data_IF_506109500834
#
_entry.id   IF_506109500834
#
_cell.length_a   1.000
_cell.length_b   1.000
_cell.length_c   1.000
_cell.angle_alpha   90.00
_cell.angle_beta   90.00
_cell.angle_gamma   90.00
#
_symmetry.space_group_name_H-M   'P 1'
#
loop_
_entity.id
_entity.type
_entity.pdbx_description
1 polymer ?
#
# COMPACT_ATOMS: atom_id res chain seq x y z
N UNK A 1 2.14 30.16 -15.97
CA UNK A 1 2.81 28.93 -15.73
C UNK A 1 4.41 29.03 -15.80
N UNK A 2 4.72 30.25 -16.44
CA UNK A 2 6.09 30.29 -16.79
C UNK A 2 6.33 30.69 -15.40
N UNK A 3 5.68 32.13 -14.61
CA UNK A 3 5.83 32.61 -13.30
C UNK A 3 5.82 31.85 -12.16
N UNK A 4 4.64 30.53 -12.40
CA UNK A 4 4.62 29.79 -11.37
C UNK A 4 5.51 28.83 -11.06
N UNK A 5 6.26 28.16 -12.04
CA UNK A 5 6.82 27.23 -12.44
C UNK A 5 8.17 27.75 -12.01
N UNK A 6 8.75 28.89 -12.58
CA UNK A 6 9.95 29.57 -11.91
C UNK A 6 10.08 30.25 -10.54
N UNK A 7 8.58 30.22 -9.89
CA UNK A 7 8.62 30.61 -8.76
C UNK A 7 8.40 29.57 -7.79
N UNK A 8 7.87 28.66 -7.70
CA UNK A 8 7.98 27.22 -7.57
C UNK A 8 9.29 26.50 -7.31
N UNK A 9 9.98 26.25 -8.34
CA UNK A 9 11.58 26.34 -8.51
C UNK A 9 12.52 26.64 -7.66
N UNK A 10 12.26 28.33 -7.62
CA UNK A 10 13.15 29.48 -6.66
C UNK A 10 12.80 29.32 -5.06
N UNK A 11 11.63 29.14 -4.91
CA UNK A 11 11.12 28.94 -3.65
C UNK A 11 11.67 27.54 -2.90
N UNK A 12 11.51 26.28 -3.66
CA UNK A 12 12.13 25.13 -2.85
C UNK A 12 13.54 24.75 -3.33
N UNK A 13 14.26 25.90 -4.14
CA UNK A 13 15.79 26.14 -4.11
C UNK A 13 16.61 26.48 -2.65
N UNK A 14 15.48 27.55 -2.37
CA UNK A 14 16.01 28.05 -1.03
C UNK A 14 15.83 27.61 0.42
N UNK A 15 14.65 26.67 0.14
CA UNK A 15 14.72 25.68 1.87
C UNK A 15 15.04 24.53 1.50
N UNK A 16 16.21 24.27 1.10
CA UNK A 16 17.37 23.49 1.39
C UNK A 16 16.99 21.67 0.72
N UNK A 17 16.15 21.37 -0.08
CA UNK A 17 14.86 20.24 -0.29
C UNK A 17 16.35 19.40 -1.12
N UNK A 18 16.42 17.96 -0.87
CA UNK A 18 17.09 16.96 -1.97
C UNK A 18 16.73 16.66 -3.44
N UNK A 19 15.95 17.11 -3.57
CA UNK A 19 15.07 16.79 -4.69
C UNK A 19 13.64 17.65 -5.24
N UNK A 20 13.51 17.76 -6.50
CA UNK A 20 12.25 18.45 -7.24
C UNK A 20 12.22 17.86 -8.12
N UNK A 21 10.29 17.64 -8.77
CA UNK A 21 10.01 17.50 -9.21
C UNK A 21 8.73 18.14 -10.41
N UNK A 22 9.01 17.92 -11.41
CA UNK A 22 8.05 19.22 -12.37
C UNK A 22 7.12 18.07 -13.10
N UNK A 23 5.74 18.68 -12.93
CA UNK A 23 4.34 17.78 -13.55
C UNK A 23 4.01 18.22 -14.89
N UNK A 24 4.39 16.90 -15.79
CA UNK A 24 3.75 18.02 -17.41
C UNK A 24 3.00 17.15 -18.11
N UNK A 25 2.09 16.59 -18.82
CA UNK A 25 0.95 15.84 -19.31
C UNK A 25 1.43 15.95 -20.36
N UNK A 26 2.19 14.67 -20.94
CA UNK A 26 2.65 14.93 -23.05
C UNK A 26 1.77 13.93 -23.26
N UNK A 27 -0.09 13.59 -23.42
CA UNK A 27 -0.74 12.96 -24.03
C UNK A 27 -1.53 13.70 -24.82
N UNK A 28 -2.10 13.18 -25.60
CA UNK A 28 -3.18 13.77 -26.76
C UNK A 28 -4.72 14.47 -25.92
N UNK A 29 -5.34 13.24 -24.84
CA UNK A 29 -6.48 13.61 -23.78
C UNK A 29 -5.92 15.22 -23.43
N UNK A 30 -4.54 15.51 -22.92
CA UNK A 30 -4.09 16.18 -22.32
C UNK A 30 -3.97 17.38 -22.69
N UNK A 31 -3.65 17.32 -23.88
CA UNK A 31 -2.82 18.64 -24.57
C UNK A 31 -4.16 19.10 -25.29
N UNK A 32 -5.40 18.24 -25.47
CA UNK A 32 -6.54 18.91 -26.03
C UNK A 32 -7.29 19.61 -25.53
N UNK A 33 -7.46 18.59 -24.12
CA UNK A 33 -8.42 19.06 -22.98
C UNK A 33 -8.20 19.68 -22.01
N UNK A 34 -6.81 19.78 -20.99
CA UNK A 34 -6.47 20.39 -20.05
C UNK A 34 -5.63 21.72 -20.49
N UNK A 35 -5.12 21.24 -22.02
CA UNK A 35 -4.50 22.82 -21.79
C UNK A 35 -5.24 23.50 -23.49
N UNK A 36 -6.47 22.98 -23.77
CA UNK A 36 -7.01 23.34 -24.75
C UNK A 36 -6.29 23.58 -26.03
N UNK A 37 -5.66 22.93 -26.42
CA UNK A 37 -4.51 22.85 -27.30
C UNK A 37 -3.52 24.59 -27.40
N UNK A 38 -3.46 24.51 -26.58
CA UNK A 38 -2.52 25.86 -26.15
C UNK A 38 -1.16 25.79 -26.30
N UNK A 39 -0.62 24.39 -25.74
CA UNK A 39 0.50 23.59 -25.69
C UNK A 39 0.72 22.51 -26.78
N UNK A 40 1.90 22.59 -27.58
CA UNK A 40 2.04 20.98 -28.70
C UNK A 40 3.31 20.64 -27.90
N UNK A 41 3.63 19.45 -28.36
CA UNK A 41 4.31 17.99 -28.49
C UNK A 41 6.25 18.85 -27.86
N UNK A 42 5.87 19.62 -28.87
CA UNK A 42 7.71 20.53 -28.92
C UNK A 42 7.57 22.05 -27.72
N UNK A 43 6.72 22.58 -27.77
CA UNK A 43 6.29 23.54 -26.74
C UNK A 43 6.58 22.81 -25.07
N UNK A 44 5.82 21.43 -24.90
CA UNK A 44 5.87 20.38 -23.56
C UNK A 44 7.58 20.30 -23.69
N UNK A 45 8.04 19.99 -23.97
CA UNK A 45 10.03 19.41 -24.55
C UNK A 45 10.53 20.78 -23.87
N UNK A 46 10.20 22.02 -24.46
CA UNK A 46 11.14 23.03 -24.35
C UNK A 46 10.75 23.36 -22.94
N UNK A 47 9.60 23.31 -22.68
CA UNK A 47 9.10 24.10 -21.00
C UNK A 47 10.08 23.10 -19.96
N UNK A 48 9.79 21.88 -20.44
CA UNK A 48 10.54 20.94 -19.59
C UNK A 48 12.24 20.95 -19.75
N UNK A 49 12.38 21.31 -20.41
CA UNK A 49 13.96 21.13 -20.68
C UNK A 49 14.16 22.39 -19.98
N UNK A 50 13.74 23.97 -20.02
CA UNK A 50 14.24 24.93 -19.36
C UNK A 50 14.26 24.56 -17.88
N UNK A 51 12.77 24.15 -17.59
CA UNK A 51 12.54 23.74 -15.98
C UNK A 51 14.21 22.62 -15.06
N UNK A 52 14.42 21.78 -16.00
CA UNK A 52 15.10 21.08 -15.33
C UNK A 52 16.18 21.51 -15.43
N UNK A 53 16.88 22.89 -16.38
CA UNK A 53 18.20 23.55 -15.86
C UNK A 53 17.86 24.27 -15.15
N UNK A 54 17.18 25.13 -15.07
CA UNK A 54 16.45 26.34 -14.12
C UNK A 54 16.95 25.53 -13.05
N UNK A 55 16.47 24.03 -12.45
CA UNK A 55 16.49 23.20 -11.22
C UNK A 55 17.60 22.73 -10.73
N UNK A 56 18.58 22.81 -12.11
CA UNK A 56 20.13 22.11 -11.81
C UNK A 56 20.70 23.40 -11.64
N UNK A 57 20.81 24.35 -12.24
CA UNK A 57 21.03 25.57 -12.29
C UNK A 57 21.03 26.20 -10.47
N UNK A 58 20.01 26.56 -10.10
CA UNK A 58 19.62 26.26 -8.63
C UNK A 58 20.41 26.01 -7.65
N UNK A 59 20.71 24.42 -7.95
CA UNK A 59 21.69 23.75 -6.92
C UNK A 59 20.90 22.44 -6.61
N UNK A 60 19.96 22.29 -7.47
CA UNK A 60 18.93 20.94 -6.81
C UNK A 60 19.83 19.60 -7.33
N UNK A 61 20.12 19.16 -6.05
CA UNK A 61 21.06 17.98 -6.48
C UNK A 61 20.07 16.70 -7.23
N UNK A 62 18.90 16.27 -7.18
CA UNK A 62 18.49 15.41 -8.21
C UNK A 62 17.11 15.84 -8.19
N UNK A 63 16.73 15.68 -9.61
CA UNK A 63 15.50 16.23 -10.48
C UNK A 63 14.87 14.99 -11.45
N UNK A 64 13.47 14.84 -10.71
CA UNK A 64 12.63 14.16 -11.35
C UNK A 64 11.67 14.78 -12.27
N UNK A 65 11.47 13.51 -13.69
CA UNK A 65 10.55 14.54 -14.40
C UNK A 65 9.09 13.73 -14.85
N UNK A 66 8.30 14.33 -14.54
CA UNK A 66 6.91 13.70 -14.57
C UNK A 66 6.05 14.08 -15.88
N UNK A 67 6.05 12.55 -16.19
CA UNK A 67 5.45 12.15 -17.79
C UNK A 67 3.70 11.80 -16.88
N UNK A 68 2.94 13.14 -16.80
CA UNK A 68 1.66 12.75 -16.46
C UNK A 68 0.91 12.32 -17.04
N UNK A 69 -0.38 10.95 -17.29
CA UNK A 69 -0.81 10.16 -17.90
C UNK A 69 0.07 9.23 -18.99
N UNK A 70 1.34 9.10 -18.49
CA UNK A 70 2.28 8.30 -19.27
C UNK A 70 1.86 6.93 -19.80
N UNK A 71 0.41 6.40 -18.82
CA UNK A 71 -0.48 5.28 -19.32
C UNK A 71 -0.79 5.41 -20.78
N UNK A 72 -1.50 6.86 -21.28
CA UNK A 72 -2.15 6.84 -22.39
C UNK A 72 -1.34 7.72 -23.81
N UNK A 73 -0.05 8.10 -23.20
CA UNK A 73 0.77 8.69 -23.87
C UNK A 73 1.43 8.17 -24.47
N UNK A 74 1.43 8.34 -26.25
CA UNK A 74 2.29 7.64 -27.43
C UNK A 74 3.85 7.47 -26.95
N UNK A 75 3.88 6.03 -27.65
CA UNK A 75 5.37 5.65 -26.27
C UNK A 75 6.52 6.47 -27.47
N UNK A 76 6.38 6.85 -28.73
CA UNK A 76 7.47 7.35 -29.11
C UNK A 76 7.92 8.91 -28.60
N UNK A 77 6.87 9.55 -28.57
CA UNK A 77 6.55 10.70 -27.79
C UNK A 77 7.34 10.84 -26.73
N UNK A 78 6.90 9.91 -25.56
CA UNK A 78 7.18 9.40 -24.15
C UNK A 78 8.85 9.52 -24.12
N UNK A 79 9.47 8.74 -25.34
CA UNK A 79 10.81 8.33 -25.51
C UNK A 79 11.48 9.49 -25.18
N UNK A 80 10.68 10.40 -26.90
CA UNK A 80 11.77 11.51 -26.94
C UNK A 80 11.68 12.65 -25.82
N UNK A 81 10.45 12.77 -25.15
CA UNK A 81 10.12 13.61 -23.69
C UNK A 81 11.38 13.53 -22.56
N UNK A 82 11.29 11.39 -22.66
CA UNK A 82 12.45 11.69 -21.60
C UNK A 82 13.93 11.48 -21.65
N UNK A 83 13.96 11.67 -23.64
CA UNK A 83 15.33 12.10 -23.42
C UNK A 83 15.87 13.31 -23.47
N UNK A 84 15.14 14.12 -23.77
CA UNK A 84 15.46 15.56 -23.88
C UNK A 84 15.50 15.89 -22.39
N UNK A 85 14.38 15.09 -21.70
CA UNK A 85 14.65 15.61 -19.73
C UNK A 85 16.32 14.89 -19.53
N UNK A 86 16.77 13.59 -20.14
CA UNK A 86 17.88 13.56 -19.46
C UNK A 86 18.86 14.24 -20.33
N UNK A 87 19.03 14.53 -21.11
CA UNK A 87 19.92 15.87 -21.73
C UNK A 87 20.33 16.69 -21.14
N UNK A 88 18.99 17.13 -20.70
CA UNK A 88 18.88 18.93 -19.82
C UNK A 88 19.38 18.57 -18.54
N UNK A 89 19.46 17.40 -17.79
CA UNK A 89 20.31 16.78 -16.99
C UNK A 89 19.14 16.34 -15.35
N UNK A 90 17.94 16.07 -16.20
CA UNK A 90 17.00 14.91 -14.96
C UNK A 90 18.05 13.37 -14.73
N UNK A 91 16.98 13.33 -13.22
CA UNK A 91 18.07 11.76 -12.97
C UNK A 91 17.18 10.74 -13.05
N UNK A 92 16.10 11.46 -13.06
CA UNK A 92 15.11 10.18 -13.76
C UNK A 92 13.36 10.56 -14.20
N UNK A 93 12.60 9.74 -14.74
CA UNK A 93 11.45 10.08 -15.66
C UNK A 93 10.68 9.15 -14.58
N UNK A 94 9.24 10.43 -14.40
CA UNK A 94 8.33 10.07 -13.67
C UNK A 94 7.05 8.95 -14.38
N UNK A 95 7.02 8.10 -14.63
CA UNK A 95 5.57 7.47 -15.32
C UNK A 95 4.49 7.39 -14.35
N UNK A 96 3.75 7.82 -14.94
CA UNK A 96 2.35 8.02 -14.20
C UNK A 96 0.63 7.62 -14.93
N UNK A 97 1.09 6.00 -14.42
CA UNK A 97 -0.67 5.45 -14.50
C UNK A 97 -2.04 6.23 -13.80
N UNK A 98 -1.97 7.78 -14.16
CA UNK A 98 -2.80 8.42 -13.53
C UNK A 98 -4.26 8.13 -13.68
N UNK A 99 -4.68 7.27 -14.35
CA UNK A 99 -6.20 6.48 -14.07
C UNK A 99 -6.58 5.50 -13.51
N UNK A 100 -5.58 4.48 -13.25
CA UNK A 100 -5.17 3.63 -12.15
C UNK A 100 -5.67 2.26 -13.56
N UNK A 101 -5.57 2.40 -14.59
CA UNK A 101 -5.57 1.67 -16.10
C UNK A 101 -4.49 0.56 -16.74
N UNK A 102 -3.25 0.33 -15.30
CA UNK A 102 -2.65 -0.18 -16.57
C UNK A 102 -2.42 -2.03 -15.64
N UNK A 103 -1.93 -2.71 -16.20
CA UNK A 103 -1.22 -4.60 -15.49
C UNK A 103 -0.68 -4.58 -15.26
N UNK A 104 0.03 -5.55 -14.51
CA UNK A 104 1.04 -5.77 -14.17
C UNK A 104 2.14 -5.80 -15.23
N UNK A 105 1.61 -6.55 -16.23
CA UNK A 105 2.49 -7.57 -17.34
C UNK A 105 2.58 -6.17 -18.58
N UNK A 106 1.47 -4.95 -18.42
CA UNK A 106 1.64 -4.24 -19.43
C UNK A 106 2.91 -3.22 -18.85
N UNK A 107 2.63 -2.66 -17.98
CA UNK A 107 3.38 -2.03 -17.07
C UNK A 107 5.09 -1.99 -17.01
N UNK A 108 5.11 -3.91 -16.75
CA UNK A 108 6.66 -4.29 -16.83
C UNK A 108 7.29 -4.04 -18.65
N UNK A 109 6.90 -4.60 -18.89
CA UNK A 109 7.09 -4.47 -20.83
C UNK A 109 7.20 -3.03 -21.07
N UNK A 110 6.34 -2.22 -20.73
CA UNK A 110 6.61 -0.86 -20.75
C UNK A 110 7.57 -0.04 -20.11
N UNK A 111 8.03 -0.26 -18.96
CA UNK A 111 8.97 0.21 -18.02
C UNK A 111 10.19 -0.21 -18.49
N UNK A 112 10.40 -1.69 -19.16
CA UNK A 112 11.95 -2.03 -19.75
C UNK A 112 12.20 -1.50 -20.83
N UNK A 113 11.20 -1.30 -21.33
CA UNK A 113 11.26 -0.40 -23.23
C UNK A 113 11.84 0.90 -23.03
N UNK A 114 10.80 1.43 -21.99
CA UNK A 114 11.16 2.85 -21.77
C UNK A 114 12.92 3.33 -21.27
N UNK A 115 12.69 2.42 -19.80
CA UNK A 115 14.14 2.48 -19.23
C UNK A 115 15.27 2.14 -20.10
N UNK A 116 15.29 1.16 -21.66
CA UNK A 116 16.16 -0.08 -21.61
C UNK A 116 16.62 1.60 -22.95
N UNK A 117 15.47 2.42 -23.87
CA UNK A 117 15.63 3.22 -24.52
C UNK A 117 16.57 4.53 -24.58
N UNK A 118 15.77 5.23 -22.70
CA UNK A 118 16.43 6.41 -22.27
C UNK A 118 17.93 5.99 -21.61
N UNK A 119 18.12 4.60 -20.95
CA UNK A 119 19.16 4.21 -20.20
C UNK A 119 19.48 5.28 -19.33
N UNK A 120 18.42 5.08 -18.33
CA UNK A 120 17.63 6.33 -17.08
C UNK A 120 17.13 5.65 -16.52
N UNK A 121 16.68 5.46 -15.07
CA UNK A 121 15.61 4.77 -14.02
C UNK A 121 14.13 5.86 -14.58
N UNK A 122 13.30 5.38 -13.70
CA UNK A 122 11.47 5.35 -14.59
C UNK A 122 11.18 5.13 -12.97
N UNK A 123 10.87 6.17 -12.68
CA UNK A 123 9.56 5.81 -11.36
C UNK A 123 8.53 5.67 -11.92
N UNK A 124 7.99 4.78 -11.07
CA UNK A 124 6.38 4.41 -10.77
C UNK A 124 5.58 4.86 -10.05
N UNK A 125 4.09 5.65 -10.56
CA UNK A 125 3.59 6.29 -9.84
C UNK A 125 1.99 5.84 -10.41
N UNK A 126 1.69 4.84 -9.63
CA UNK A 126 0.74 4.10 -9.99
C UNK A 126 -1.24 4.42 -9.03
N UNK A 127 -2.23 4.35 -10.04
CA UNK A 127 -3.10 5.09 -8.53
C UNK A 127 -3.74 4.07 -8.83
N UNK A 128 -4.64 3.48 -7.96
CA UNK A 128 -5.24 2.56 -7.58
C UNK A 128 -7.02 2.16 -7.99
N UNK A 129 -7.45 2.65 -9.09
CA UNK A 129 -8.66 2.68 -9.23
C UNK A 129 -9.21 1.13 -9.81
N UNK A 130 -8.35 0.07 -10.12
CA UNK A 130 -8.63 -1.19 -9.93
C UNK A 130 -7.97 -1.88 -9.37
N UNK A 131 -7.27 -1.87 -8.02
CA UNK A 131 -6.98 -2.54 -6.96
C UNK A 131 -5.46 -2.99 -7.34
N UNK A 132 -4.95 -2.77 -8.54
CA UNK A 132 -3.63 -2.99 -8.89
C UNK A 132 -2.45 -2.35 -8.87
N UNK A 133 -2.68 -1.09 -7.80
CA UNK A 133 -1.45 -0.51 -7.76
C UNK A 133 -0.11 -1.20 -6.95
N UNK A 134 -0.13 -1.47 -6.24
CA UNK A 134 0.78 -1.76 -6.15
C UNK A 134 1.99 -3.04 -6.72
N UNK A 135 0.77 -3.93 -7.11
CA UNK A 135 1.14 -4.86 -8.21
C UNK A 135 1.95 -4.48 -9.40
N UNK A 136 1.58 -3.06 -9.74
CA UNK A 136 1.51 -2.21 -11.11
C UNK A 136 3.19 -1.74 -10.66
N UNK A 137 2.81 -1.27 -9.77
CA UNK A 137 4.33 -0.76 -8.55
C UNK A 137 5.37 -1.34 -9.23
N UNK A 138 5.65 -2.67 -8.43
CA UNK A 138 6.33 -3.49 -8.07
C UNK A 138 6.55 -4.20 -9.44
N UNK A 139 5.95 -4.57 -10.20
CA UNK A 139 6.20 -4.72 -11.98
C UNK A 139 7.21 -4.36 -13.00
N UNK A 140 6.35 -2.64 -12.73
CA UNK A 140 7.02 -1.46 -13.76
C UNK A 140 8.61 -1.36 -12.88
N UNK A 141 9.39 -1.53 -11.61
CA UNK A 141 10.45 -1.74 -10.88
C UNK A 141 10.85 -2.79 -11.73
N UNK A 142 10.65 -4.00 -11.68
CA UNK A 142 10.94 -4.98 -12.49
C UNK A 142 11.45 -4.93 -13.68
N UNK A 143 10.66 -3.96 -14.13
CA UNK A 143 10.53 -3.38 -15.88
C UNK A 143 12.30 -2.87 -15.78
N UNK A 144 12.39 -1.70 -14.70
CA UNK A 144 13.67 -1.31 -14.83
C UNK A 144 14.92 -2.16 -14.53
N UNK A 145 14.80 -2.95 -13.55
CA UNK A 145 15.59 -3.71 -13.20
C UNK A 145 16.31 -5.08 -14.33
N UNK A 146 15.25 -4.62 -15.04
CA UNK A 146 15.67 -6.20 -16.31
C UNK A 146 16.02 -5.30 -17.76
N UNK A 147 15.80 -3.39 -17.51
CA UNK A 147 16.67 -2.88 -18.32
C UNK A 147 18.08 -2.34 -17.71
N UNK A 148 18.69 -3.24 -16.88
CA UNK A 148 20.03 -2.62 -15.97
C UNK A 148 19.88 -1.41 -15.34
N UNK A 149 18.87 -0.52 -15.24
CA UNK A 149 18.88 0.43 -14.57
C UNK A 149 17.82 0.47 -12.68
N UNK A 150 18.20 1.38 -12.37
CA UNK A 150 17.87 1.09 -10.79
C UNK A 150 16.25 1.65 -10.74
N UNK A 151 15.90 1.27 -9.94
CA UNK A 151 14.37 1.35 -9.73
C UNK A 151 13.71 2.28 -8.51
N UNK A 152 12.87 3.33 -8.71
CA UNK A 152 12.12 3.99 -8.34
C UNK A 152 10.55 3.67 -8.30
N UNK A 153 9.91 3.48 -7.07
CA UNK A 153 9.14 3.18 -6.48
C UNK A 153 7.76 4.61 -5.88
N UNK A 154 7.26 5.10 -6.54
CA UNK A 154 6.17 6.04 -5.87
C UNK A 154 4.92 5.45 -5.17
N UNK A 155 5.16 5.80 -3.94
CA UNK A 155 3.72 5.09 -2.57
C UNK A 155 3.71 5.86 -1.74
N UNK A 156 2.34 6.11 -1.13
CA UNK A 156 1.61 6.62 -0.59
C UNK A 156 1.45 5.69 0.93
N UNK A 157 1.97 6.46 2.32
CA UNK A 157 1.21 6.06 3.27
C UNK A 157 -0.16 5.76 3.59
N UNK A 158 -0.74 4.09 4.13
CA UNK A 158 -2.00 3.45 3.55
C UNK A 158 -2.56 3.58 2.17
N UNK A 159 -1.77 4.19 1.55
CA UNK A 159 -2.39 4.12 0.13
C UNK A 159 -2.98 5.47 -0.30
N UNK A 160 -3.25 6.50 0.61
CA UNK A 160 -3.59 7.79 0.56
C UNK A 160 -3.52 8.63 -0.94
N UNK A 161 -4.82 8.84 -1.62
CA UNK A 161 -4.34 9.71 -2.57
C UNK A 161 -5.76 10.38 -2.94
N UNK A 162 -5.17 10.35 -4.87
CA UNK A 162 -6.89 10.86 -5.33
C UNK A 162 -7.58 9.20 -5.37
N UNK A 163 -8.89 9.82 -5.21
CA UNK A 163 -10.02 8.94 -5.86
C UNK A 163 -9.59 7.51 -4.78
N UNK A 164 -9.47 6.76 -5.22
CA UNK A 164 -9.13 4.97 -4.40
C UNK A 164 -7.58 4.64 -4.06
N UNK A 165 -6.99 5.87 -4.59
CA UNK A 165 -5.80 6.16 -4.12
C UNK A 165 -4.88 6.02 -4.54
N UNK A 166 -3.11 5.94 -3.97
CA UNK A 166 -1.92 5.20 -4.73
C UNK A 166 -1.09 3.94 -4.39
N UNK A 167 -0.11 3.31 -4.41
CA UNK A 167 0.29 2.48 -4.30
C UNK A 167 0.67 2.42 -2.87
N UNK A 168 0.15 1.57 -2.12
CA UNK A 168 0.41 1.65 -0.24
C UNK A 168 2.06 1.28 -0.02
N UNK A 169 2.60 2.75 0.64
CA UNK A 169 4.22 1.41 0.99
C UNK A 169 4.59 0.56 1.66
N UNK A 170 3.49 0.30 2.62
CA UNK A 170 3.76 -0.99 3.18
C UNK A 170 3.47 -2.13 2.55
N UNK A 171 2.28 -2.22 2.04
CA UNK A 171 2.18 -3.41 0.96
C UNK A 171 3.45 -3.50 -0.41
N UNK A 172 3.85 -2.61 -0.73
CA UNK A 172 4.76 -2.11 -1.56
C UNK A 172 6.05 -2.95 -1.07
N UNK A 173 6.62 -2.66 0.31
CA UNK A 173 7.55 -2.75 0.55
C UNK A 173 7.33 -4.63 0.99
N UNK A 174 6.02 -5.10 1.47
CA UNK A 174 5.99 -6.44 1.94
C UNK A 174 5.93 -7.32 0.29
N UNK A 175 5.50 -6.70 -0.70
CA UNK A 175 5.36 -7.21 -1.98
C UNK A 175 6.39 -7.16 -2.88
N UNK A 176 7.31 -5.95 -2.52
CA UNK A 176 8.97 -6.62 -3.01
C UNK A 176 9.54 -7.84 -2.32
N UNK A 177 9.26 -8.07 -0.69
CA UNK A 177 10.27 -8.94 -0.06
C UNK A 177 9.88 -10.28 -0.31
N UNK A 178 8.80 -10.84 -0.66
CA UNK A 178 7.51 -11.35 -0.11
C UNK A 178 6.83 -12.31 -1.22
N UNK A 179 6.63 -11.45 -2.33
CA UNK A 179 5.47 -11.26 -3.39
C UNK A 179 5.72 -11.86 -4.61
N UNK A 180 7.42 -10.67 -4.80
CA UNK A 180 8.22 -10.72 -6.45
C UNK A 180 9.52 -11.47 -6.37
N UNK A 181 9.54 -12.04 -5.48
CA UNK A 181 11.30 -12.58 -5.45
C UNK A 181 12.31 -11.84 -5.32
N UNK A 182 12.23 -10.49 -5.55
CA UNK A 182 13.03 -9.82 -5.43
C UNK A 182 13.68 -9.88 -4.21
N UNK A 183 13.97 -9.88 -3.16
CA UNK A 183 14.77 -9.63 -2.10
C UNK A 183 16.36 -10.54 -2.54
N UNK A 184 16.24 -11.20 -3.58
CA UNK A 184 17.51 -12.17 -3.72
C UNK A 184 18.00 -11.00 -4.82
N UNK A 185 17.61 -9.99 -5.78
CA UNK A 185 17.60 -9.39 -6.75
C UNK A 185 18.42 -8.21 -6.70
N UNK A 186 17.70 -7.45 -5.82
CA UNK A 186 18.11 -6.31 -5.37
C UNK A 186 17.36 -6.17 -3.88
N UNK A 187 18.78 -4.51 -3.33
CA UNK A 187 18.18 -4.00 -1.79
C UNK A 187 17.41 -2.92 -2.36
N UNK A 188 17.01 -2.52 -1.03
CA UNK A 188 16.47 -0.89 -1.13
C UNK A 188 17.47 -0.07 -0.83
N UNK A 189 17.36 0.66 -1.36
CA UNK A 189 18.56 1.85 -1.55
C UNK A 189 18.60 2.86 -0.35
N UNK A 190 17.43 2.81 0.17
CA UNK A 190 16.93 3.65 1.82
C UNK A 190 16.87 2.75 2.72
N UNK A 191 17.36 3.19 4.03
CA UNK A 191 17.12 2.54 5.24
C UNK A 191 15.70 2.42 5.46
N UNK A 192 14.97 1.05 5.60
CA UNK A 192 13.57 0.77 6.04
C UNK A 192 13.38 -0.07 7.17
N UNK A 193 13.28 0.90 8.50
CA UNK A 193 12.82 -0.14 9.49
C UNK A 193 10.91 -0.42 9.58
N UNK A 194 10.76 -1.51 9.83
CA UNK A 194 9.45 -1.99 9.71
C UNK A 194 8.83 -2.14 11.19
N UNK A 195 9.58 -1.92 11.94
CA UNK A 195 9.17 -1.92 13.42
C UNK A 195 8.03 -0.41 13.34
N UNK A 196 8.67 0.21 12.75
CA UNK A 196 7.11 1.42 12.57
C UNK A 196 6.38 1.64 12.29
N UNK A 197 6.28 0.60 11.24
CA UNK A 197 4.61 0.45 10.62
C UNK A 197 3.28 0.42 11.04
N UNK A 198 3.52 0.03 12.54
CA UNK A 198 1.98 -0.13 13.14
C UNK A 198 2.27 1.17 14.34
N UNK A 199 3.41 1.86 14.31
CA UNK A 199 2.63 3.35 14.80
C UNK A 199 2.56 4.49 13.59
N UNK A 200 3.17 4.12 12.45
CA UNK A 200 3.17 5.17 11.60
C UNK A 200 1.51 5.14 10.89
N UNK A 201 1.05 4.03 10.70
CA UNK A 201 -0.23 3.50 9.93
C UNK A 201 -1.21 4.34 10.46
N UNK A 202 -1.22 4.09 11.91
CA UNK A 202 -2.24 4.53 12.66
C UNK A 202 -2.37 6.33 12.89
N UNK A 203 -1.46 6.68 12.90
CA UNK A 203 -0.92 8.25 13.22
C UNK A 203 -1.47 8.90 12.02
N UNK A 204 -0.41 7.86 10.52
CA UNK A 204 -1.29 8.50 9.11
C UNK A 204 -2.77 8.54 9.25
N UNK A 205 -3.57 8.17 9.67
CA UNK A 205 -4.91 7.50 9.96
C UNK A 205 -5.25 8.61 10.43
N UNK A 206 -4.99 8.94 11.75
CA UNK A 206 -5.24 10.26 12.19
C UNK A 206 -5.09 11.28 11.69
N UNK A 207 -4.32 11.73 11.48
CA UNK A 207 -3.14 12.96 10.74
C UNK A 207 -4.27 13.41 9.28
N UNK A 208 -4.85 12.53 8.71
CA UNK A 208 -5.68 12.39 7.17
C UNK A 208 -7.25 12.21 7.36
N UNK A 209 -7.75 12.46 8.81
CA UNK A 209 -8.80 12.20 9.52
C UNK A 209 -9.52 10.52 8.27
N UNK A 210 -8.78 9.96 8.33
CA UNK A 210 -9.19 8.57 7.41
C UNK A 210 -8.57 6.95 8.40
N UNK A 211 -10.11 6.74 8.95
CA UNK A 211 -9.73 5.55 10.09
C UNK A 211 -8.84 4.14 8.95
N UNK A 212 -7.99 3.04 9.87
CA UNK A 212 -7.66 2.50 8.89
C UNK A 212 -8.78 1.12 8.82
N UNK A 213 -8.83 0.74 7.57
CA UNK A 213 -9.76 -0.41 7.71
C UNK A 213 -9.16 -1.86 8.40
N UNK A 214 -10.08 -2.49 8.73
CA UNK A 214 -9.45 -3.55 9.41
C UNK A 214 -8.88 -4.89 9.17
N UNK A 215 -9.07 -4.69 7.46
CA UNK A 215 -7.95 -5.64 6.50
C UNK A 215 -6.95 -4.87 5.82
N UNK A 216 -6.37 -3.98 6.74
CA UNK A 216 -5.29 -2.90 6.07
C UNK A 216 -4.02 -3.71 6.18
N UNK A 217 -3.45 -4.40 5.14
CA UNK A 217 -2.33 -4.70 5.05
C UNK A 217 -0.96 -4.95 5.89
N UNK A 218 -0.33 -5.52 6.94
CA UNK A 218 0.12 -5.78 8.19
C UNK A 218 -0.42 -4.96 9.15
N UNK A 219 -1.18 -4.10 8.94
CA UNK A 219 -1.27 -2.64 9.81
C UNK A 219 -2.41 -2.34 10.67
N UNK A 220 -3.59 -3.91 10.00
CA UNK A 220 -5.35 -3.83 9.99
C UNK A 220 -5.08 -4.78 10.98
N UNK A 221 -6.79 -4.61 12.09
CA UNK A 221 -6.56 -5.49 12.89
C UNK A 221 -6.65 -7.09 13.20
N UNK A 222 -7.09 -6.94 11.66
CA UNK A 222 -7.23 -8.55 11.02
C UNK A 222 -6.24 -9.21 10.43
N UNK A 223 -4.73 -8.42 10.23
CA UNK A 223 -4.18 -8.62 9.49
C UNK A 223 -2.96 -9.95 9.89
N UNK A 224 -3.44 -10.42 10.84
CA UNK A 224 -2.86 -11.69 11.60
C UNK A 224 -3.66 -11.90 12.33
N UNK A 225 -5.46 -12.26 12.14
CA UNK A 225 -5.93 -12.53 12.99
C UNK A 225 -6.33 -14.61 12.09
N UNK A 226 -6.45 -14.93 12.70
CA UNK A 226 -6.76 -16.54 12.53
C UNK A 226 -8.41 -16.65 12.81
N UNK A 227 -9.30 -17.02 11.78
CA UNK A 227 -10.72 -17.47 12.79
C UNK A 227 -10.97 -19.32 12.61
N UNK A 228 -10.87 -19.46 11.50
CA UNK A 228 -11.04 -21.13 11.10
C UNK A 228 -10.36 -21.91 12.37
N UNK A 229 -10.57 -22.65 12.98
CA UNK A 229 -10.43 -23.92 13.70
C UNK A 229 -8.73 -24.40 13.85
N UNK A 230 -8.79 -24.50 11.74
CA UNK A 230 -7.87 -25.89 11.87
C UNK A 230 -6.78 -24.58 11.70
N UNK A 231 -7.04 -23.36 11.11
CA UNK A 231 -5.78 -22.29 10.94
C UNK A 231 -5.68 -21.85 12.18
N UNK A 232 -5.89 -21.31 13.35
CA UNK A 232 -6.04 -21.21 14.56
C UNK A 232 -5.24 -22.27 15.18
N UNK A 233 -5.37 -23.12 15.04
CA UNK A 233 -4.64 -24.67 15.94
C UNK A 233 -3.72 -24.22 15.23
N UNK A 234 -3.16 -24.72 13.83
CA UNK A 234 -1.43 -24.53 13.22
C UNK A 234 -1.11 -23.53 13.19
N UNK A 235 -1.34 -21.94 13.66
CA UNK A 235 -0.96 -20.93 13.92
C UNK A 235 -0.60 -20.98 15.47
N UNK A 236 -1.26 -21.29 16.24
CA UNK A 236 -0.64 -21.42 17.65
C UNK A 236 0.53 -22.42 17.75
N UNK A 237 0.43 -23.58 16.63
CA UNK A 237 1.87 -24.44 16.97
C UNK A 237 2.77 -23.72 16.46
N UNK A 238 2.75 -23.13 15.43
CA UNK A 238 3.67 -22.54 14.48
C UNK A 238 3.02 -21.38 13.38
N UNK A 239 3.75 -20.85 13.25
CA UNK A 239 2.53 -19.84 13.10
C UNK A 239 2.97 -19.75 11.69
N UNK A 240 4.67 -20.05 11.00
CA UNK A 240 4.72 -20.32 9.78
C UNK A 240 3.70 -20.97 8.86
N UNK A 241 3.16 -21.78 9.60
CA UNK A 241 1.71 -22.23 8.79
C UNK A 241 0.78 -21.46 8.04
N UNK A 242 0.73 -20.28 8.16
CA UNK A 242 -0.28 -19.59 8.35
C UNK A 242 -0.04 -17.89 8.28
N UNK A 243 1.03 -17.78 8.37
CA UNK A 243 1.68 -16.21 8.32
C UNK A 243 2.90 -16.42 7.58
N UNK A 244 2.69 -15.12 6.10
CA UNK A 244 3.80 -15.41 5.82
C UNK A 244 4.81 -14.80 5.85
N UNK A 245 4.97 -13.88 6.65
CA UNK A 245 6.53 -12.87 7.80
C UNK A 245 5.16 -12.73 9.37
N UNK A 246 6.32 -12.62 10.19
CA UNK A 246 5.83 -12.62 11.53
C UNK A 246 5.79 -11.25 11.89
N UNK A 247 4.05 -11.14 12.55
CA UNK A 247 3.86 -9.67 13.03
C UNK A 247 4.77 -8.95 13.66
N UNK A 248 5.81 -9.60 14.40
CA UNK A 248 7.19 -9.09 15.33
C UNK A 248 7.99 -7.84 14.53
N UNK A 249 7.89 -8.11 12.84
CA UNK A 249 8.83 -6.98 12.21
C UNK A 249 8.18 -6.03 12.09
N UNK A 250 6.51 -5.88 12.19
CA UNK A 250 5.90 -4.83 12.00
C UNK A 250 5.67 -3.66 12.89
N UNK A 251 6.57 -4.45 14.59
CA UNK A 251 6.47 -3.13 16.04
C UNK A 251 5.02 -3.61 16.65
N UNK A 252 5.14 -2.55 17.19
CA UNK A 252 3.74 -3.09 18.40
C UNK A 252 2.95 -1.82 17.74
N UNK A 253 1.44 -2.03 18.14
CA UNK A 253 0.75 -0.64 18.16
C UNK A 253 1.13 0.13 19.10
N UNK A 254 0.35 1.57 19.22
CA UNK A 254 0.40 2.35 20.73
C UNK A 254 -0.90 1.81 21.09
N UNK A 255 -0.55 1.52 22.29
CA UNK A 255 -0.93 1.18 23.31
C UNK A 255 -2.72 1.43 23.54
N UNK A 256 -3.30 2.22 23.00
CA UNK A 256 -4.41 2.60 23.01
C UNK A 256 -5.37 2.53 21.85
N UNK A 257 -4.45 2.01 20.71
CA UNK A 257 -5.28 1.94 19.51
C UNK A 257 -5.55 0.35 19.18
N UNK A 258 -5.12 -0.27 19.81
CA UNK A 258 -5.86 -1.95 20.11
C UNK A 258 -5.34 -2.53 21.57
N UNK A 259 -6.85 -2.82 22.15
CA UNK A 259 -7.37 -3.17 23.54
C UNK A 259 -6.79 -4.44 24.01
N UNK A 260 -6.27 -5.30 23.07
CA UNK A 260 -5.10 -6.20 23.12
C UNK A 260 -4.24 -6.23 22.03
N UNK A 261 -2.81 -6.27 22.46
CA UNK A 261 -1.84 -6.61 21.79
C UNK A 261 -1.30 -7.70 21.56
N UNK A 262 -1.00 -8.52 19.78
CA UNK A 262 -0.78 -9.80 19.30
C UNK A 262 -1.81 -9.89 18.86
N UNK A 263 -1.14 -11.27 18.22
CA UNK A 263 -2.34 -12.01 17.60
C UNK A 263 -3.37 -12.49 17.86
N UNK A 264 -4.39 -11.73 16.82
CA UNK A 264 -6.13 -11.71 17.26
C UNK A 264 -6.68 -13.49 17.14
N UNK A 265 -6.92 -14.84 18.05
CA UNK A 265 -7.52 -15.67 17.70
C UNK A 265 -8.91 -15.13 17.49
N UNK A 266 -10.03 -15.44 16.78
CA UNK A 266 -11.63 -15.06 16.95
C UNK A 266 -12.16 -16.33 17.19
N UNK A 267 -12.94 -15.88 17.89
CA UNK A 267 -14.24 -17.23 17.84
C UNK A 267 -15.33 -16.76 17.27
N UNK A 268 -15.87 -17.89 16.39
CA UNK A 268 -17.10 -17.77 15.28
C UNK A 268 -17.62 -18.59 15.02
N UNK A 269 -18.78 -18.97 13.52
CA UNK A 269 -19.31 -19.84 13.26
C UNK A 269 -18.16 -20.88 12.85
N UNK A 270 -16.94 -20.71 12.36
CA UNK A 270 -15.81 -21.23 12.04
C UNK A 270 -15.02 -21.95 13.05
N UNK A 271 -14.90 -21.44 14.12
CA UNK A 271 -13.90 -21.29 15.17
C UNK A 271 -13.94 -22.57 15.91
N UNK A 272 -12.82 -23.36 16.40
CA UNK A 272 -12.29 -24.43 16.66
C UNK A 272 -12.47 -24.38 18.50
N UNK A 273 -12.96 -25.59 18.99
CA UNK A 273 -12.66 -25.50 20.39
C UNK A 273 -11.12 -25.07 21.20
N UNK A 274 -10.13 -25.04 20.36
CA UNK A 274 -8.46 -24.84 20.91
C UNK A 274 -8.10 -23.22 20.89
N UNK A 275 -8.93 -22.33 19.39
CA UNK A 275 -9.26 -21.18 19.49
C UNK A 275 -9.68 -20.66 20.66
N UNK A 276 -10.88 -21.17 20.80
CA UNK A 276 -12.46 -20.72 21.90
C UNK A 276 -11.53 -20.34 23.33
N UNK A 277 -11.16 -21.80 23.25
CA UNK A 277 -10.23 -21.66 24.97
C UNK A 277 -8.85 -20.73 24.96
N UNK A 278 -8.33 -20.56 23.87
CA UNK A 278 -7.53 -19.34 23.69
C UNK A 278 -7.81 -18.19 24.16
N UNK A 279 -9.11 -17.76 23.63
CA UNK A 279 -9.68 -16.21 23.76
C UNK A 279 -10.40 -16.24 25.07
N UNK A 280 -10.96 -17.44 25.66
CA UNK A 280 -11.66 -17.60 26.98
C UNK A 280 -10.27 -17.31 27.95
N UNK A 281 -9.44 -17.94 28.13
CA UNK A 281 -7.68 -18.03 28.98
C UNK A 281 -7.55 -16.05 28.58
N UNK A 282 -7.31 -15.95 27.74
CA UNK A 282 -6.63 -14.48 27.20
C UNK A 282 -7.86 -13.36 27.67
N UNK A 283 -9.15 -13.67 28.25
CA UNK A 283 -10.35 -12.90 29.02
C UNK A 283 -10.17 -13.03 30.66
N UNK A 284 -9.52 -13.72 30.94
CA UNK A 284 -9.75 -14.85 32.28
C UNK A 284 -10.55 -15.05 32.46
N UNK A 285 -11.89 -15.57 31.69
CA UNK A 285 -12.97 -16.36 31.99
C UNK A 285 -13.16 -17.87 32.07
N UNK A 286 -12.86 -18.95 32.81
CA UNK A 286 -13.77 -20.66 32.47
C UNK A 286 -15.02 -20.26 32.15
N UNK A 287 -15.71 -21.09 31.47
CA UNK A 287 -16.74 -21.09 31.02
C UNK A 287 -17.30 -22.18 32.17
N UNK A 288 -18.93 -21.79 32.44
CA UNK A 288 -19.63 -22.84 33.57
C UNK A 288 -19.91 -23.87 32.37
N UNK A 289 -20.06 -24.26 31.21
CA UNK A 289 -19.81 -25.17 30.09
C UNK A 289 -19.74 -24.50 29.06
N UNK A 290 -18.35 -25.51 28.67
CA UNK A 290 -17.79 -24.94 27.73
C UNK A 290 -18.40 -25.27 26.46
N UNK A 291 -18.68 -26.84 26.50
CA UNK A 291 -19.09 -27.35 25.00
C UNK A 291 -20.71 -26.02 24.74
N UNK A 292 -21.26 -25.98 25.70
CA UNK A 292 -22.39 -24.98 25.68
C UNK A 292 -22.29 -23.39 25.47
N UNK A 293 -21.12 -22.83 25.56
CA UNK A 293 -21.01 -21.68 25.54
C UNK A 293 -20.09 -21.69 23.93
N UNK A 294 -19.06 -22.76 24.01
CA UNK A 294 -18.66 -22.87 22.66
C UNK A 294 -19.29 -22.88 21.49
N UNK A 295 -20.93 -23.67 21.67
CA UNK A 295 -21.85 -23.93 20.91
C UNK A 295 -22.43 -22.53 20.34
N UNK A 296 -22.72 -21.83 21.15
CA UNK A 296 -23.80 -20.72 21.51
C UNK A 296 -23.20 -19.34 20.77
N UNK A 297 -21.62 -19.30 20.99
CA UNK A 297 -20.58 -18.44 20.32
C UNK A 297 -20.19 -18.92 18.70
N UNK A 298 -20.48 -19.93 18.30
CA UNK A 298 -20.79 -20.09 16.81
C UNK A 298 -22.14 -19.85 16.47
N UNK A 299 -23.23 -19.99 17.28
CA UNK A 299 -24.54 -19.86 16.53
C UNK A 299 -24.48 -17.86 16.82
N UNK A 300 -24.06 -17.59 17.52
CA UNK A 300 -24.61 -16.25 17.77
C UNK A 300 -23.61 -15.10 16.70
N UNK A 301 -22.63 -15.80 16.24
CA UNK A 301 -21.50 -15.41 15.03
C UNK A 301 -22.24 -15.79 13.85
N UNK A 302 -22.75 -16.62 13.70
CA UNK A 302 -23.55 -17.07 12.38
C UNK A 302 -24.79 -16.63 12.16
N UNK A 303 -25.34 -15.59 13.33
CA UNK A 303 -26.81 -15.21 13.19
C UNK A 303 -26.14 -13.88 12.70
N UNK A 304 -25.39 -13.18 13.20
CA UNK A 304 -24.97 -11.52 12.73
C UNK A 304 -23.97 -11.25 11.70
N UNK A 305 -23.21 -12.57 11.97
CA UNK A 305 -22.17 -12.37 10.65
C UNK A 305 -20.62 -11.02 11.32
N UNK A 306 -21.26 -10.94 12.76
CA UNK A 306 -20.43 -10.43 13.23
C UNK A 306 -18.73 -11.24 14.59
N UNK A 307 -17.95 -11.02 14.55
CA UNK A 307 -17.28 -11.07 15.49
C UNK A 307 -18.02 -10.94 17.13
N UNK A 308 -18.19 -11.78 18.08
CA UNK A 308 -18.59 -11.46 19.54
C UNK A 308 -18.04 -10.02 20.26
N UNK A 309 -18.19 -9.39 20.80
CA UNK A 309 -17.33 -8.39 21.74
C UNK A 309 -17.01 -9.65 23.04
N UNK A 310 -15.90 -8.63 23.94
CA UNK A 310 -15.49 -9.65 25.09
C UNK A 310 -16.42 -9.72 26.10
N UNK A 311 -17.54 -8.81 25.93
CA UNK A 311 -18.13 -8.94 27.14
C UNK A 311 -19.63 -9.95 26.50
N UNK A 312 -19.53 -9.64 25.09
CA UNK A 312 -20.67 -10.99 24.84
C UNK A 312 -19.75 -12.37 25.27
N UNK A 313 -18.97 -12.40 24.99
CA UNK A 313 -17.99 -13.80 25.39
C UNK A 313 -18.03 -14.23 26.52
N UNK A 314 -17.82 -12.93 27.67
CA UNK A 314 -17.68 -12.85 29.38
C UNK A 314 -19.37 -13.23 29.92
N UNK A 315 -20.69 -12.97 28.74
CA UNK A 315 -21.66 -13.24 29.12
C UNK A 315 -22.22 -14.78 29.00
N UNK A 316 -21.56 -15.07 27.69
CA UNK A 316 -21.29 -16.20 27.58
C UNK A 316 -21.21 -17.81 28.22
N UNK A 317 -20.01 -17.03 28.51
CA UNK A 317 -19.67 -17.88 28.85
C UNK A 317 -19.98 -18.06 30.75
N UNK A 318 -20.40 -16.81 31.60
CA UNK A 318 -21.05 -17.39 32.87
C UNK A 318 -22.42 -17.79 32.78
N UNK A 319 -23.19 -17.67 31.93
CA UNK A 319 -24.85 -18.06 31.90
C UNK A 319 -24.64 -18.69 30.69
N UNK A 320 -24.77 -19.63 30.11
CA UNK A 320 -24.32 -20.66 28.63
C UNK A 320 -25.65 -21.36 29.05
N UNK A 321 -26.10 -21.69 30.26
CA UNK A 321 -28.20 -22.28 30.05
C UNK A 321 -28.80 -21.53 30.12
N UNK A 322 -28.60 -20.40 30.40
CA UNK A 322 -30.11 -19.04 30.64
C UNK A 322 -29.73 -18.75 29.32
N UNK A 323 -28.58 -18.41 28.57
CA UNK A 323 -28.86 -17.68 27.05
C UNK A 323 -29.21 -18.76 25.81
N UNK A 324 -28.81 -20.40 26.60
CA UNK A 324 -29.38 -21.24 25.31
C UNK A 324 -30.93 -21.28 25.43
N UNK A 325 -31.36 -20.68 26.52
CA UNK A 325 -33.03 -20.86 26.09
C UNK A 325 -33.65 -19.56 25.27
N UNK A 326 -33.07 -18.62 24.91
CA UNK A 326 -33.13 -17.77 24.24
C UNK A 326 -33.12 -18.30 22.60
N UNK A 327 -32.67 -19.86 22.38
CA UNK A 327 -32.81 -20.16 21.32
C UNK A 327 -33.25 -21.41 21.57
N UNK A 328 -34.55 -21.91 21.43
CA UNK A 328 -34.73 -23.05 21.45
C UNK A 328 -34.85 -23.76 20.06
N UNK A 329 -34.38 -25.05 20.40
CA UNK A 329 -34.43 -25.81 19.11
C UNK A 329 -33.47 -25.89 18.13
N UNK A 330 -32.28 -24.69 18.69
CA UNK A 330 -30.91 -24.51 17.50
C UNK A 330 -29.93 -25.07 18.17
N UNK A 331 -29.91 -25.33 19.75
CA UNK A 331 -28.66 -26.12 20.56
C UNK A 331 -29.08 -26.89 21.19
N UNK A 332 -28.94 -27.96 21.24
CA UNK A 332 -29.12 -29.19 22.25
C UNK A 332 -27.55 -29.58 22.98
#
# INVERSE_FOLDING_TARGET
MEAIEREEARRQAGLGRDGHGDAVRPGPPGLLNKFRGRLDRDAIIRETVAAVRAAKAGGARTVGVNAEDGSRTDEGFLTEFALAAKEAGADRVRYCDTIGGETPERIRERFAKLASAVAMPVETHCHNDLGMAVANSVSGALGDLDAGQDAWINTCVNGIGERSGNADLLSTILGFRHGFGLEERAEFGDPIDLAWARWFAPWAGYAFGRPLPYNQVGVGRNAFAHESGIHADGALKDHGNYELYDEATLGAFPRDWHARPGRVVLTGEYGGKAGFRHVMDGLGVEPADEDLAFQLVQLCNAQTGRPLTDDELRLIAAHPRELALLFPGQIT
#
